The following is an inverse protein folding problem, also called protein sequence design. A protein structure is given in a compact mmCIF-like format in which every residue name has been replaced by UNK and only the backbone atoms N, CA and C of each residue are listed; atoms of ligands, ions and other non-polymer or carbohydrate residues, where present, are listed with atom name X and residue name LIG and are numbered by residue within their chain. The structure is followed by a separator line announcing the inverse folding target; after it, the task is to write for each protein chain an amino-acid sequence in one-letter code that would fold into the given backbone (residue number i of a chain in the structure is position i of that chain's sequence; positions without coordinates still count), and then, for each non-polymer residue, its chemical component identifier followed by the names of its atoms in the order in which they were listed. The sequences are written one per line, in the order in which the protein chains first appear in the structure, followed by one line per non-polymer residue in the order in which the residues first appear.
data_IF_862642728488
#
_entry.id   IF_862642728488
#
_cell.length_a   1.000
_cell.length_b   1.000
_cell.length_c   1.000
_cell.angle_alpha   90.00
_cell.angle_beta   90.00
_cell.angle_gamma   90.00
#
_symmetry.space_group_name_H-M   'P 1'
#
loop_
_entity.id
_entity.type
_entity.pdbx_description
1 polymer ?
#
# COMPACT_ATOMS: atom_id res chain seq x y z
N UNK A 1 42.71 7.31 -39.73
CA UNK A 1 41.42 8.07 -38.84
C UNK A 1 42.96 8.80 -37.84
N UNK A 2 43.00 9.84 -37.32
CA UNK A 2 43.77 10.00 -36.44
C UNK A 2 43.03 11.01 -35.31
N UNK A 3 42.80 10.46 -33.85
CA UNK A 3 42.30 10.47 -32.68
C UNK A 3 42.49 12.02 -32.80
N UNK A 4 41.96 12.89 -32.48
CA UNK A 4 42.16 14.55 -32.10
C UNK A 4 42.53 14.44 -30.78
N UNK A 5 43.62 14.94 -30.52
CA UNK A 5 44.20 15.21 -29.14
C UNK A 5 43.20 16.22 -28.20
N UNK A 6 42.61 15.61 -27.25
CA UNK A 6 41.96 16.57 -26.28
C UNK A 6 43.13 17.62 -25.95
N UNK A 7 42.86 19.05 -25.99
CA UNK A 7 43.40 19.49 -24.94
C UNK A 7 43.08 19.76 -23.77
N UNK A 8 44.17 19.70 -23.00
CA UNK A 8 44.14 19.07 -20.81
C UNK A 8 43.86 21.03 -21.30
N UNK A 9 42.54 21.76 -20.70
CA UNK A 9 42.16 22.48 -19.89
C UNK A 9 42.47 22.76 -18.70
N UNK A 10 43.66 23.60 -18.24
CA UNK A 10 44.26 23.73 -16.90
C UNK A 10 43.23 24.11 -16.30
N UNK A 11 43.44 23.08 -15.02
CA UNK A 11 42.01 23.69 -14.24
C UNK A 11 42.72 24.64 -12.99
N UNK A 12 42.26 25.64 -13.21
CA UNK A 12 42.66 26.43 -11.94
C UNK A 12 42.14 25.86 -10.25
N UNK A 13 42.91 25.28 -9.88
CA UNK A 13 43.11 24.64 -8.46
C UNK A 13 41.92 25.03 -7.25
N UNK A 14 42.51 26.54 -7.38
CA UNK A 14 42.00 27.46 -6.51
C UNK A 14 40.70 27.90 -6.44
N UNK A 15 40.11 28.13 -7.81
CA UNK A 15 38.86 28.51 -8.72
C UNK A 15 37.77 26.86 -8.01
N UNK A 16 38.64 25.93 -8.40
CA UNK A 16 37.56 24.86 -8.09
C UNK A 16 37.73 24.52 -6.43
N UNK A 17 38.39 24.84 -5.86
CA UNK A 17 38.62 24.82 -4.01
C UNK A 17 37.47 25.80 -3.65
N UNK A 18 37.22 27.10 -4.04
CA UNK A 18 36.42 28.12 -4.19
C UNK A 18 34.88 27.95 -4.61
N UNK A 19 34.55 27.17 -5.55
CA UNK A 19 33.31 26.43 -6.09
C UNK A 19 32.87 25.38 -4.77
N UNK A 20 34.20 24.70 -5.08
CA UNK A 20 33.60 23.51 -4.04
C UNK A 20 33.15 23.98 -2.02
N UNK A 21 33.67 24.74 -1.83
CA UNK A 21 33.33 26.06 -0.59
C UNK A 21 32.11 26.84 -0.50
N UNK A 22 32.07 27.27 -2.06
CA UNK A 22 30.56 27.79 -2.10
C UNK A 22 29.28 26.73 -2.16
N UNK A 23 29.84 25.55 -3.16
CA UNK A 23 28.54 24.55 -2.80
C UNK A 23 28.33 23.87 -1.75
N UNK A 24 29.12 23.57 -0.82
CA UNK A 24 29.02 23.55 0.85
C UNK A 24 28.04 24.25 1.77
N UNK A 25 28.64 25.47 1.05
CA UNK A 25 27.89 26.85 2.14
C UNK A 25 26.36 26.76 1.66
N UNK A 26 26.06 26.71 0.43
CA UNK A 26 24.99 26.75 -0.71
C UNK A 26 24.00 25.61 -0.28
N UNK A 27 24.70 24.59 0.50
CA UNK A 27 23.55 23.30 0.71
C UNK A 27 23.48 23.43 2.09
N UNK A 28 24.53 24.08 3.05
CA UNK A 28 24.26 24.31 4.46
C UNK A 28 22.99 25.49 4.46
N UNK A 29 23.13 26.42 3.52
CA UNK A 29 22.20 27.43 3.86
C UNK A 29 20.66 27.10 3.27
N UNK A 30 20.48 26.12 1.85
CA UNK A 30 19.63 25.56 2.08
C UNK A 30 18.84 24.62 2.66
N UNK A 31 19.86 23.85 3.51
CA UNK A 31 18.45 22.52 4.47
C UNK A 31 18.43 23.64 5.32
N UNK A 32 19.17 24.76 6.19
CA UNK A 32 18.39 25.54 7.23
C UNK A 32 16.95 26.28 6.52
N UNK A 33 17.47 26.86 5.51
CA UNK A 33 16.28 27.72 4.54
C UNK A 33 14.77 26.62 4.41
N UNK A 34 15.46 25.18 4.20
CA UNK A 34 14.30 24.27 3.96
C UNK A 34 13.65 23.90 5.19
N UNK A 35 14.23 24.04 6.18
CA UNK A 35 13.71 23.64 7.66
C UNK A 35 12.60 24.38 8.07
N UNK A 36 13.10 25.91 7.82
CA UNK A 36 12.70 27.61 8.21
C UNK A 36 11.21 27.56 7.63
N UNK A 37 11.47 27.31 6.11
CA UNK A 37 10.22 27.63 5.19
C UNK A 37 9.18 26.72 5.12
N UNK A 38 9.64 25.69 5.32
CA UNK A 38 8.68 23.98 4.69
C UNK A 38 9.15 22.97 5.71
N UNK A 39 9.99 23.30 7.20
CA UNK A 39 9.47 22.15 8.11
C UNK A 39 8.26 21.85 8.98
N UNK A 40 7.46 23.01 8.61
CA UNK A 40 5.85 23.14 9.37
C UNK A 40 4.86 21.89 9.14
N UNK A 41 5.43 21.62 7.69
CA UNK A 41 4.27 20.83 6.95
C UNK A 41 4.71 19.70 7.59
N UNK A 42 5.76 19.58 7.83
CA UNK A 42 5.80 17.85 8.24
C UNK A 42 5.14 17.56 10.06
N UNK A 43 5.08 18.80 10.97
CA UNK A 43 3.94 18.88 12.09
C UNK A 43 2.72 18.82 11.76
N UNK A 44 1.87 19.45 10.55
CA UNK A 44 0.57 19.37 9.72
C UNK A 44 0.14 18.02 9.28
N UNK A 45 1.39 17.17 8.85
CA UNK A 45 1.05 16.12 8.40
C UNK A 45 0.45 15.34 9.47
N UNK A 46 1.58 14.97 10.60
CA UNK A 46 1.24 14.39 12.23
C UNK A 46 0.15 14.82 12.26
N UNK A 47 -0.18 16.25 12.65
CA UNK A 47 -1.94 16.74 13.18
C UNK A 47 -3.05 15.98 12.44
N UNK A 48 -2.73 16.18 10.88
CA UNK A 48 -3.55 15.48 10.24
C UNK A 48 -3.76 13.74 10.30
N UNK A 49 -2.95 13.37 10.39
CA UNK A 49 -2.61 11.79 10.81
C UNK A 49 -3.39 11.53 12.15
N UNK A 50 -3.49 12.21 12.73
CA UNK A 50 -3.69 12.21 14.88
C UNK A 50 -5.22 12.57 14.40
N UNK A 51 -5.38 13.43 13.81
CA UNK A 51 -7.22 14.03 13.75
C UNK A 51 -7.72 12.71 13.05
N UNK A 52 -6.87 12.09 11.91
CA UNK A 52 -7.69 11.00 11.05
C UNK A 52 -8.01 9.95 11.69
N UNK A 53 -6.99 8.94 12.60
CA UNK A 53 -7.20 7.94 13.91
C UNK A 53 -8.08 8.17 14.91
N UNK A 54 -8.06 9.73 15.29
CA UNK A 54 -9.30 9.75 16.17
C UNK A 54 -10.96 9.83 15.36
N UNK A 55 -10.75 10.60 14.33
CA UNK A 55 -12.17 10.50 13.57
C UNK A 55 -12.50 9.27 13.27
N UNK A 56 -11.85 8.31 12.59
CA UNK A 56 -11.49 6.60 12.71
C UNK A 56 -12.00 6.09 13.39
N UNK A 57 -11.30 6.16 14.96
CA UNK A 57 -12.06 5.29 16.00
C UNK A 57 -13.25 5.98 16.45
N UNK A 58 -13.75 6.91 16.59
CA UNK A 58 -14.84 7.54 16.62
C UNK A 58 -15.86 7.05 15.68
N UNK A 59 -15.65 6.88 14.73
CA UNK A 59 -16.40 6.32 13.42
C UNK A 59 -17.22 5.09 13.97
N UNK A 60 -18.53 5.03 14.23
CA UNK A 60 -19.50 4.27 14.47
C UNK A 60 -19.69 2.87 12.92
N UNK A 61 -19.33 3.48 12.00
CA UNK A 61 -19.75 3.15 10.44
C UNK A 61 -18.32 2.65 10.21
N UNK A 62 -16.98 2.80 10.61
CA UNK A 62 -15.94 1.92 10.39
C UNK A 62 -15.80 0.88 11.35
N UNK A 63 -16.02 1.02 12.31
CA UNK A 63 -16.11 -0.06 13.48
C UNK A 63 -17.46 -1.40 13.18
N UNK A 64 -18.33 -0.50 12.43
CA UNK A 64 -19.47 -1.78 11.90
C UNK A 64 -18.31 -2.45 10.74
N UNK A 65 -18.19 -1.58 9.96
CA UNK A 65 -17.99 -2.16 8.20
C UNK A 65 -16.08 -2.95 9.10
N UNK A 66 -15.64 -2.74 10.24
CA UNK A 66 -14.38 -3.59 10.43
C UNK A 66 -14.73 -5.02 10.75
N UNK A 67 -15.87 -4.67 12.03
CA UNK A 67 -16.66 -5.93 12.91
C UNK A 67 -17.01 -6.96 11.67
N UNK A 68 -18.19 -6.48 10.45
CA UNK A 68 -18.53 -6.61 9.27
C UNK A 68 -17.60 -7.46 8.39
N UNK A 69 -16.40 -7.42 8.29
CA UNK A 69 -15.29 -8.60 7.41
C UNK A 69 -15.29 -9.25 8.40
N UNK A 70 -16.35 -9.93 8.77
CA UNK A 70 -17.31 -11.55 8.36
C UNK A 70 -16.45 -12.30 6.80
N UNK A 71 -15.09 -12.95 6.92
CA UNK A 71 -14.35 -13.56 6.23
C UNK A 71 -15.82 -14.27 5.52
N UNK A 72 -16.22 -14.13 4.55
CA UNK A 72 -17.41 -15.38 3.59
C UNK A 72 -16.61 -17.41 3.99
N UNK A 73 -17.42 -17.56 4.20
CA UNK A 73 -17.42 -19.19 4.47
C UNK A 73 -16.63 -19.95 3.44
N UNK A 74 -17.37 -19.30 1.93
CA UNK A 74 -17.19 -19.85 0.76
C UNK A 74 -15.78 -18.86 0.07
N UNK A 75 -15.16 -18.21 0.90
CA UNK A 75 -13.61 -17.64 0.04
C UNK A 75 -13.05 -18.77 0.10
N UNK A 76 -11.96 -18.95 -1.06
CA UNK A 76 -11.34 -20.04 -1.40
C UNK A 76 -9.88 -19.85 -0.62
N UNK A 77 -9.47 -20.19 0.62
CA UNK A 77 -8.26 -19.43 1.67
C UNK A 77 -7.51 -20.88 1.43
N UNK A 78 -6.09 -20.89 0.70
CA UNK A 78 -5.25 -21.73 0.53
C UNK A 78 -5.12 -22.09 -0.81
N UNK A 79 -4.97 -21.84 -1.71
CA UNK A 79 -5.07 -22.58 -3.08
C UNK A 79 -3.50 -23.49 -3.26
N UNK A 80 -4.05 -24.74 -3.92
CA UNK A 80 -2.63 -25.20 -3.70
C UNK A 80 -1.76 -24.72 -4.55
N UNK A 81 -0.34 -24.94 -4.25
CA UNK A 81 1.04 -23.95 -5.02
C UNK A 81 1.18 -25.23 -6.21
N UNK A 82 0.85 -26.62 -6.09
CA UNK A 82 1.18 -27.40 -7.09
C UNK A 82 -0.19 -27.69 -8.28
N UNK A 83 0.09 -27.99 -9.67
CA UNK A 83 -1.06 -28.30 -10.13
C UNK A 83 -2.06 -29.66 -9.66
N UNK A 84 -0.94 -31.17 -9.74
CA UNK A 84 -1.17 -32.18 -8.77
C UNK A 84 -2.17 -32.19 -7.42
N UNK A 85 -2.13 -30.98 -6.78
CA UNK A 85 -2.94 -30.75 -5.67
C UNK A 85 -3.96 -29.84 -5.54
N UNK A 86 -4.34 -29.44 -7.44
CA UNK A 86 -5.65 -28.67 -7.43
C UNK A 86 -6.59 -29.41 -7.93
N UNK A 87 -5.88 -30.65 -8.35
CA UNK A 87 -7.19 -31.84 -8.98
C UNK A 87 -8.03 -32.02 -7.22
N UNK A 88 -9.42 -31.96 -7.62
CA UNK A 88 -10.14 -32.17 -6.33
C UNK A 88 -10.07 -31.60 -5.12
N UNK A 89 -9.16 -30.97 -4.82
CA UNK A 89 -9.07 -30.03 -3.90
C UNK A 89 -10.35 -28.83 -3.71
N UNK A 90 -10.83 -28.25 -4.80
CA UNK A 90 -11.92 -27.60 -4.31
C UNK A 90 -13.56 -28.81 -4.23
N UNK A 91 -13.56 -29.82 -4.31
CA UNK A 91 -14.73 -30.96 -3.88
C UNK A 91 -14.04 -31.48 -2.82
N UNK A 92 -12.88 -31.41 -2.29
CA UNK A 92 -12.42 -31.97 -0.82
C UNK A 92 -12.95 -30.62 0.21
N UNK A 93 -13.19 -29.40 -0.27
CA UNK A 93 -13.84 -28.38 0.52
C UNK A 93 -15.67 -28.85 1.01
N UNK A 94 -15.57 -28.69 2.23
CA UNK A 94 -16.78 -29.08 2.23
C UNK A 94 -18.07 -27.98 2.18
N UNK A 95 -17.95 -27.28 2.17
CA UNK A 95 -18.33 -25.86 1.90
C UNK A 95 -18.73 -26.00 -0.34
N UNK A 96 -17.91 -26.08 -0.39
CA UNK A 96 -18.28 -27.24 -2.26
C UNK A 96 -18.54 -28.03 -2.45
N UNK A 97 -18.76 -29.39 -1.87
CA UNK A 97 -19.44 -30.58 -1.89
C UNK A 97 -20.74 -30.42 -2.77
N UNK A 98 -20.92 -30.93 -3.92
CA UNK A 98 -22.18 -31.04 -4.61
C UNK A 98 -23.27 -32.25 -3.85
N UNK A 99 -22.74 -32.99 -3.01
CA UNK A 99 -23.77 -33.64 -2.35
C UNK A 99 -24.76 -32.87 -0.89
N UNK A 100 -24.20 -31.86 -1.16
CA UNK A 100 -25.11 -30.47 -0.07
C UNK A 100 -26.32 -30.19 -1.04
N UNK A 101 -26.74 -30.04 -2.33
CA UNK A 101 -27.46 -29.76 -3.39
C UNK A 101 -28.26 -30.49 -3.60
N UNK A 102 -28.16 -32.07 -3.02
CA UNK A 102 -29.41 -33.10 -3.28
C UNK A 102 -30.46 -32.89 -4.11
N UNK A 103 -31.21 -33.77 -4.90
CA UNK A 103 -32.07 -34.02 -5.79
C UNK A 103 -33.67 -33.56 -5.67
N UNK A 104 -33.63 -33.24 -4.69
CA UNK A 104 -34.98 -32.70 -4.34
C UNK A 104 -35.04 -31.19 -3.70
N UNK A 105 -34.28 -30.24 -3.89
CA UNK A 105 -34.20 -29.15 -3.56
C UNK A 105 -33.61 -27.92 -4.44
N UNK A 106 -33.96 -27.62 -5.39
CA UNK A 106 -33.72 -26.73 -6.21
C UNK A 106 -34.21 -24.92 -5.15
N UNK A 107 -33.74 -25.51 -3.92
CA UNK A 107 -33.98 -23.70 -3.37
C UNK A 107 -32.40 -22.96 -3.60
N UNK A 108 -32.90 -21.84 -4.01
CA UNK A 108 -31.82 -20.48 -3.63
C UNK A 108 -31.41 -20.45 -2.25
N UNK A 109 -30.14 -21.12 -2.05
CA UNK A 109 -29.33 -20.68 -0.71
C UNK A 109 -29.40 -19.44 -0.43
N UNK A 110 -29.58 -18.52 0.59
CA UNK A 110 -29.22 -17.04 0.54
C UNK A 110 -27.55 -16.62 0.08
N UNK A 111 -27.61 -15.64 0.21
CA UNK A 111 -26.32 -15.21 0.10
C UNK A 111 -25.62 -15.03 1.44
N UNK A 112 -24.75 -14.91 1.61
CA UNK A 112 -23.90 -15.28 2.93
C UNK A 112 -24.20 -13.72 3.35
N UNK A 113 -24.63 -13.59 4.65
CA UNK A 113 -24.93 -12.51 5.34
C UNK A 113 -24.00 -11.31 5.53
N UNK A 114 -22.92 -11.77 5.03
CA UNK A 114 -21.63 -10.87 4.45
C UNK A 114 -21.74 -9.44 3.12
N UNK A 115 -22.74 -10.02 2.19
CA UNK A 115 -23.57 -9.23 1.37
C UNK A 115 -25.32 -8.65 1.69
N UNK A 116 -25.75 -8.92 2.57
CA UNK A 116 -26.84 -8.54 2.93
C UNK A 116 -26.64 -7.09 3.07
N UNK A 117 -27.69 -6.35 2.34
CA UNK A 117 -27.31 -5.19 1.93
C UNK A 117 -28.56 -4.43 3.36
N UNK A 118 -27.83 -3.28 3.97
CA UNK A 118 -28.60 -3.24 5.44
C UNK A 118 -29.79 -2.71 5.54
N UNK A 119 -31.09 -2.57 5.78
CA UNK A 119 -32.13 -1.98 5.70
C UNK A 119 -32.07 -0.78 6.06
N UNK A 120 -32.28 0.66 5.95
CA UNK A 120 -32.05 1.88 6.18
C UNK A 120 -33.50 1.96 7.16
#
# INVERSE_FOLDING_TARGET
MAIPKSEKKVIDIMKADEMWKTSIRSEDASAKNWQTNWGWILDEYRCLEQKLKEKSAESKFLTHIMEEKRQDPQKLVNFPDTTNHEYGWIASQPNFQLERFGADLFEPQPLPDVYRVPKH
#
